data_IF_409892903227
#
_entry.id   IF_409892903227
#
_cell.length_a   1.000
_cell.length_b   1.000
_cell.length_c   1.000
_cell.angle_alpha   90.00
_cell.angle_beta   90.00
_cell.angle_gamma   90.00
#
_symmetry.space_group_name_H-M   'P 1'
#
loop_
_entity.id
_entity.type
_entity.pdbx_description
1 polymer ?
#
# COMPACT_ATOMS: atom_id res chain seq x y z
N UNK A 1 23.11 24.89 -29.41
CA UNK A 1 24.83 25.01 -29.17
C UNK A 1 25.57 23.84 -29.87
N UNK A 2 26.30 23.69 -30.71
CA UNK A 2 27.32 22.83 -31.47
C UNK A 2 27.93 22.25 -30.57
N UNK A 3 28.30 20.87 -29.81
CA UNK A 3 28.92 20.01 -29.11
C UNK A 3 30.52 20.30 -30.06
N UNK A 4 32.14 21.18 -29.55
CA UNK A 4 33.25 21.47 -30.20
C UNK A 4 33.74 20.20 -30.85
N UNK A 5 34.01 20.42 -31.90
CA UNK A 5 34.58 19.33 -32.96
C UNK A 5 35.97 18.68 -32.02
N UNK A 6 35.89 17.68 -31.61
CA UNK A 6 36.81 17.59 -30.78
C UNK A 6 37.23 16.93 -29.58
N UNK A 7 36.27 16.77 -28.66
CA UNK A 7 35.86 16.43 -27.45
C UNK A 7 35.34 14.95 -27.41
N UNK A 8 36.58 14.07 -26.70
CA UNK A 8 35.95 12.67 -26.40
C UNK A 8 35.81 12.48 -25.38
N UNK A 9 34.14 11.95 -25.21
CA UNK A 9 33.93 12.02 -23.84
C UNK A 9 34.25 10.77 -23.61
N UNK A 10 35.44 10.43 -22.38
CA UNK A 10 36.16 9.05 -21.69
C UNK A 10 34.97 8.17 -20.63
N UNK A 11 33.85 8.56 -20.67
CA UNK A 11 32.79 7.68 -19.98
C UNK A 11 32.11 7.38 -20.85
N UNK A 12 31.96 7.38 -22.23
CA UNK A 12 31.06 7.14 -23.21
C UNK A 12 29.74 7.65 -22.21
N UNK A 13 29.14 8.34 -21.39
CA UNK A 13 28.23 9.23 -21.25
C UNK A 13 27.03 9.72 -22.25
N UNK A 14 28.19 9.95 -23.09
CA UNK A 14 27.24 10.77 -24.53
C UNK A 14 26.77 10.15 -26.12
N UNK A 15 26.89 8.45 -25.42
CA UNK A 15 26.32 7.58 -26.19
C UNK A 15 25.33 7.40 -27.32
N UNK A 16 25.05 7.29 -28.51
CA UNK A 16 23.63 6.99 -28.86
C UNK A 16 23.12 6.30 -28.71
N UNK A 17 22.84 5.39 -27.49
CA UNK A 17 21.70 5.11 -26.47
C UNK A 17 21.34 6.41 -25.15
N UNK A 18 21.42 7.40 -24.87
CA UNK A 18 21.15 8.66 -24.11
C UNK A 18 19.59 8.85 -24.34
N UNK A 19 19.53 9.14 -25.73
CA UNK A 19 18.53 9.46 -25.82
C UNK A 19 16.63 8.17 -25.51
N UNK A 20 17.32 6.64 -26.01
CA UNK A 20 16.66 5.94 -25.54
C UNK A 20 16.53 5.47 -23.86
N UNK A 21 17.51 6.23 -23.19
CA UNK A 21 17.69 5.79 -21.49
C UNK A 21 16.81 6.97 -21.09
N UNK A 22 16.56 8.12 -21.40
CA UNK A 22 15.94 9.25 -21.42
C UNK A 22 14.28 9.26 -21.61
N UNK A 23 14.30 8.65 -23.03
CA UNK A 23 12.53 8.00 -23.27
C UNK A 23 12.11 6.58 -22.49
N UNK A 24 13.11 5.84 -21.75
CA UNK A 24 12.43 4.96 -21.26
C UNK A 24 12.23 5.69 -19.56
N UNK A 25 13.35 6.58 -19.45
CA UNK A 25 12.78 7.17 -17.86
C UNK A 25 11.73 7.48 -18.07
N UNK A 26 11.66 7.90 -18.53
CA UNK A 26 10.21 9.15 -19.11
C UNK A 26 9.38 8.53 -19.20
N UNK A 27 9.06 7.03 -19.86
CA UNK A 27 7.82 6.41 -20.11
C UNK A 27 8.02 5.39 -18.47
N UNK A 28 8.63 5.15 -17.88
CA UNK A 28 8.45 4.43 -16.68
C UNK A 28 7.93 5.56 -15.46
N UNK A 29 8.13 6.86 -15.53
CA UNK A 29 7.72 8.40 -14.92
C UNK A 29 6.41 8.42 -15.15
N UNK A 30 5.46 8.48 -16.26
CA UNK A 30 4.42 8.70 -17.15
C UNK A 30 4.08 7.54 -16.50
N UNK A 31 4.11 6.20 -16.31
CA UNK A 31 3.10 5.41 -16.16
C UNK A 31 3.05 4.95 -14.40
N UNK A 32 4.52 5.69 -13.89
CA UNK A 32 4.14 5.69 -12.49
C UNK A 32 3.54 6.89 -11.92
N UNK A 33 3.05 7.74 -12.48
CA UNK A 33 2.02 9.02 -12.57
C UNK A 33 0.58 8.48 -13.04
N UNK A 34 0.68 7.76 -14.10
CA UNK A 34 -0.57 7.22 -14.48
C UNK A 34 -1.37 6.43 -13.07
N UNK A 35 -0.52 5.28 -12.96
CA UNK A 35 -0.98 4.33 -11.60
C UNK A 35 -1.09 5.44 -10.36
N UNK A 36 -0.49 6.38 -10.22
CA UNK A 36 -0.79 7.15 -9.03
C UNK A 36 -2.49 7.45 -9.43
N UNK A 37 -2.88 7.94 -10.77
CA UNK A 37 -3.78 8.92 -10.72
C UNK A 37 -5.15 8.01 -10.57
N UNK A 38 -4.80 6.47 -11.11
CA UNK A 38 -5.65 5.24 -11.03
C UNK A 38 -6.22 4.70 -9.67
N UNK A 39 -4.72 5.09 -8.84
CA UNK A 39 -5.29 4.72 -7.33
C UNK A 39 -5.82 6.22 -6.25
N UNK A 40 -5.83 7.09 -6.91
CA UNK A 40 -6.74 8.13 -6.67
C UNK A 40 -7.78 7.85 -7.04
N UNK A 41 -8.91 7.27 -8.03
CA UNK A 41 -9.45 7.21 -8.63
C UNK A 41 -10.06 5.93 -7.97
N UNK A 42 -9.65 5.21 -7.73
CA UNK A 42 -9.76 3.94 -7.11
C UNK A 42 -11.10 3.70 -6.23
N UNK A 43 -11.41 2.96 -5.74
CA UNK A 43 -12.60 2.26 -4.57
C UNK A 43 -11.92 1.36 -3.88
N UNK A 44 -12.27 1.32 -1.98
CA UNK A 44 -12.03 0.03 -1.16
C UNK A 44 -13.29 -0.81 -2.19
N UNK A 45 -13.21 -2.33 -2.38
CA UNK A 45 -13.74 -3.34 -2.36
C UNK A 45 -15.13 -3.55 -1.21
N UNK A 46 -16.46 -3.52 -1.78
CA UNK A 46 -17.12 -3.71 -0.41
C UNK A 46 -16.91 -5.18 0.66
N UNK A 47 -16.12 -5.32 1.29
CA UNK A 47 -15.88 -6.61 2.34
C UNK A 47 -16.30 -6.63 4.12
N UNK A 48 -16.87 -7.30 4.31
CA UNK A 48 -16.97 -7.37 5.75
C UNK A 48 -16.11 -7.99 7.01
N UNK A 49 -15.11 -8.74 6.21
CA UNK A 49 -14.55 -9.30 6.86
C UNK A 49 -13.38 -8.85 7.83
N UNK A 50 -12.73 -7.70 7.86
CA UNK A 50 -11.82 -6.66 8.32
C UNK A 50 -12.44 -6.23 9.18
N UNK A 51 -13.88 -5.80 9.20
CA UNK A 51 -14.98 -4.74 10.08
C UNK A 51 -16.12 -5.09 11.03
N UNK A 52 -15.94 -6.44 11.54
CA UNK A 52 -16.78 -7.29 12.11
C UNK A 52 -17.03 -6.68 13.49
N UNK A 53 -15.94 -6.01 13.76
CA UNK A 53 -15.89 -5.72 15.35
C UNK A 53 -16.52 -4.68 15.55
N UNK A 54 -17.43 -4.61 17.04
CA UNK A 54 -17.67 -3.53 17.41
C UNK A 54 -17.39 -3.35 18.83
N UNK A 55 -16.17 -3.78 19.53
CA UNK A 55 -15.49 -3.63 20.24
C UNK A 55 -14.30 -3.55 19.98
N UNK A 56 -13.04 -2.76 20.95
CA UNK A 56 -11.99 -3.49 20.85
C UNK A 56 -11.50 -5.08 21.38
N UNK A 57 -12.24 -5.40 22.09
CA UNK A 57 -12.14 -7.04 22.42
C UNK A 57 -12.56 -7.79 21.62
N UNK A 58 -13.94 -7.66 21.52
CA UNK A 58 -14.13 -8.08 19.74
C UNK A 58 -13.10 -7.91 19.14
N UNK A 59 -12.42 -6.70 18.44
CA UNK A 59 -11.40 -7.28 17.57
C UNK A 59 -9.93 -7.65 18.00
N UNK A 60 -9.60 -7.97 19.01
CA UNK A 60 -8.68 -8.86 19.64
C UNK A 60 -9.14 -9.99 19.72
N UNK A 61 -10.63 -10.33 19.36
CA UNK A 61 -10.63 -12.08 19.87
C UNK A 61 -10.77 -12.42 18.73
N UNK A 62 -11.79 -11.46 17.43
CA UNK A 62 -11.72 -12.08 16.28
C UNK A 62 -10.25 -12.43 15.49
N UNK A 63 -9.86 -11.67 15.89
CA UNK A 63 -8.20 -11.46 14.96
C UNK A 63 -7.41 -12.57 15.80
N UNK A 64 -7.67 -13.40 16.93
CA UNK A 64 -7.26 -14.16 17.59
C UNK A 64 -7.03 -15.79 16.81
N UNK A 65 -6.32 -16.33 17.18
CA UNK A 65 -6.19 -17.96 16.72
C UNK A 65 -6.45 -17.98 15.58
N UNK A 66 -6.00 -17.37 14.51
CA UNK A 66 -6.46 -17.26 13.04
C UNK A 66 -7.07 -17.27 12.48
N UNK A 67 -7.89 -16.44 13.29
CA UNK A 67 -9.08 -15.47 12.95
C UNK A 67 -8.44 -14.36 12.04
N UNK A 68 -9.79 -13.61 10.98
CA UNK A 68 -9.24 -12.65 9.81
C UNK A 68 -9.10 -11.54 11.31
N UNK A 69 -8.28 -10.58 11.02
CA UNK A 69 -7.32 -9.18 11.36
C UNK A 69 -8.81 -8.39 11.42
N UNK A 70 -8.79 -7.61 12.20
CA UNK A 70 -9.96 -6.33 12.09
C UNK A 70 -9.12 -5.33 12.55
N UNK A 71 -9.61 -4.40 11.69
CA UNK A 71 -9.52 -2.79 12.26
C UNK A 71 -10.66 -2.26 13.54
N UNK A 72 -9.34 -1.71 13.73
CA UNK A 72 -10.07 -0.33 15.58
C UNK A 72 -9.20 0.78 15.14
N UNK A 73 -10.52 1.87 15.51
CA UNK A 73 -9.51 3.13 15.76
C UNK A 73 -9.41 3.42 17.32
N UNK A 74 -8.44 3.43 17.66
CA UNK A 74 -8.15 3.54 18.92
C UNK A 74 -8.81 4.95 19.86
N UNK A 75 -9.37 6.11 18.95
CA UNK A 75 -10.31 7.01 19.00
C UNK A 75 -11.39 6.68 20.21
N UNK A 76 -11.96 5.86 19.64
CA UNK A 76 -12.90 5.06 20.08
C UNK A 76 -12.94 4.25 21.77
N UNK A 77 -11.51 4.26 21.84
CA UNK A 77 -11.27 3.54 23.36
C UNK A 77 -11.95 2.16 23.40
N UNK A 78 -12.52 1.55 24.90
CA UNK A 78 -13.69 0.62 25.12
C UNK A 78 -15.00 1.02 24.91
N UNK A 79 -15.60 2.09 23.82
CA UNK A 79 -16.92 2.45 23.26
C UNK A 79 -17.10 1.10 22.45
N UNK A 80 -18.74 1.24 21.98
CA UNK A 80 -19.35 0.32 20.88
C UNK A 80 -18.99 1.17 19.82
N UNK A 81 -19.00 0.79 18.74
CA UNK A 81 -18.95 1.44 17.86
C UNK A 81 -19.91 0.81 16.16
N UNK A 82 -19.90 2.06 15.41
CA UNK A 82 -21.20 1.04 14.16
C UNK A 82 -20.24 0.22 13.23
N UNK A 83 -20.74 -0.51 12.43
CA UNK A 83 -20.12 -0.76 11.37
C UNK A 83 -19.74 0.17 10.15
N UNK A 84 -20.72 1.45 10.22
CA UNK A 84 -20.20 2.55 9.11
C UNK A 84 -19.16 3.15 9.78
N UNK A 85 -18.70 3.76 11.21
CA UNK A 85 -17.61 4.25 11.85
C UNK A 85 -15.85 3.23 11.64
N UNK A 86 -16.53 2.13 11.96
CA UNK A 86 -15.12 1.16 11.44
C UNK A 86 -14.79 1.13 9.44
N UNK A 87 -16.02 0.76 9.06
CA UNK A 87 -15.61 1.16 7.66
C UNK A 87 -15.37 2.29 7.15
N UNK A 88 -15.66 3.29 7.79
CA UNK A 88 -14.81 5.36 7.36
C UNK A 88 -13.81 4.81 7.75
N UNK A 89 -13.03 4.52 8.60
CA UNK A 89 -12.09 4.30 9.46
C UNK A 89 -11.42 3.34 8.36
N UNK A 90 -11.78 2.16 8.42
CA UNK A 90 -10.78 1.40 7.00
C UNK A 90 -11.23 2.27 5.84
N UNK A 91 -11.77 2.80 5.12
CA UNK A 91 -11.60 3.38 3.86
C UNK A 91 -10.32 4.59 4.08
N UNK A 92 -10.10 5.66 5.29
CA UNK A 92 -9.83 6.48 5.39
C UNK A 92 -7.95 5.82 5.44
N UNK A 93 -8.12 4.56 6.28
CA UNK A 93 -6.68 4.12 6.56
C UNK A 93 -5.76 3.44 5.32
N UNK A 94 -6.90 2.64 4.57
CA UNK A 94 -6.53 2.04 3.33
C UNK A 94 -6.43 3.44 2.09
N UNK A 95 -7.14 4.58 1.84
CA UNK A 95 -6.15 5.29 1.12
C UNK A 95 -5.28 6.12 1.69
N UNK A 96 -4.38 6.16 2.50
CA UNK A 96 -3.61 6.86 3.41
C UNK A 96 -2.36 6.03 2.89
N UNK A 97 -2.56 4.51 3.24
CA UNK A 97 -1.46 3.45 2.54
C UNK A 97 -1.06 3.48 0.57
N UNK A 98 -2.97 3.68 0.26
CA UNK A 98 -1.88 3.71 -1.13
C UNK A 98 -1.48 4.97 -1.53
N UNK A 99 -1.42 6.00 -1.06
CA UNK A 99 -0.53 7.55 -1.11
C UNK A 99 0.38 7.02 -0.16
N UNK A 100 0.84 6.55 0.65
CA UNK A 100 2.01 6.52 1.28
C UNK A 100 2.87 5.46 1.51
N UNK A 101 2.42 4.19 0.85
CA UNK A 101 2.95 2.91 1.14
C UNK A 101 3.89 2.33 0.11
N UNK A 102 4.75 1.70 0.42
CA UNK A 102 5.50 1.52 -0.59
C UNK A 102 4.93 0.32 -1.23
N UNK A 103 5.19 0.35 -2.65
CA UNK A 103 5.00 -0.71 -3.51
C UNK A 103 5.76 -1.72 -3.80
N UNK A 104 5.05 -2.99 -3.47
CA UNK A 104 5.69 -3.87 -3.36
C UNK A 104 5.04 -4.75 -4.60
N UNK A 105 5.70 -5.05 -6.47
CA UNK A 105 5.58 -5.85 -7.36
C UNK A 105 5.71 -6.94 -7.43
N UNK A 106 4.03 -7.21 -7.54
CA UNK A 106 3.94 -9.06 -7.27
C UNK A 106 4.17 -9.74 -8.83
N UNK A 107 4.59 -11.41 -8.89
CA UNK A 107 4.44 -11.59 -9.90
C UNK A 107 2.88 -12.28 -10.59
N UNK A 108 1.90 -11.96 -9.62
CA UNK A 108 0.36 -12.27 -10.07
C UNK A 108 -0.25 -11.03 -10.59
N UNK A 109 -1.90 -11.39 -10.28
CA UNK A 109 -3.02 -10.24 -10.99
C UNK A 109 -3.15 -9.10 -10.10
N UNK A 110 -2.28 -9.01 -8.35
CA UNK A 110 -2.36 -7.84 -7.77
C UNK A 110 -0.98 -7.10 -7.40
N UNK A 111 -0.99 -6.03 -7.54
CA UNK A 111 -0.03 -5.38 -6.70
C UNK A 111 -0.06 -5.40 -5.19
N UNK A 112 1.02 -5.26 -4.11
CA UNK A 112 0.78 -4.83 -2.78
C UNK A 112 1.56 -3.10 -2.59
N UNK A 113 0.85 -2.79 -1.61
CA UNK A 113 1.13 -1.51 -1.04
C UNK A 113 1.42 -1.96 0.54
N UNK A 114 2.40 -1.79 1.20
CA UNK A 114 2.71 -2.55 2.21
C UNK A 114 2.95 -0.80 3.36
N UNK A 115 2.25 -0.31 4.18
CA UNK A 115 2.59 0.79 5.20
C UNK A 115 2.24 1.00 6.50
N UNK A 116 3.32 1.61 6.90
CA UNK A 116 3.39 1.73 8.62
C UNK A 116 2.77 2.84 9.00
N UNK A 117 1.27 3.22 9.31
CA UNK A 117 0.82 3.89 9.45
C UNK A 117 1.36 4.80 11.02
N UNK A 118 2.28 4.00 11.72
CA UNK A 118 2.92 5.14 12.90
C UNK A 118 1.54 4.93 13.86
N UNK A 119 0.59 4.36 14.12
CA UNK A 119 -0.17 4.15 14.96
C UNK A 119 -1.38 3.20 14.81
N UNK A 120 -1.82 2.32 16.01
CA UNK A 120 -2.44 1.38 15.62
C UNK A 120 -3.96 1.43 14.93
N UNK A 121 -4.03 0.63 13.82
CA UNK A 121 -4.86 0.73 12.84
C UNK A 121 -5.86 -0.59 12.93
N UNK A 122 -5.91 -1.86 14.07
CA UNK A 122 -6.43 -3.01 14.18
C UNK A 122 -5.75 -4.04 14.97
N UNK A 123 -6.24 -5.12 14.77
CA UNK A 123 -5.97 -6.16 15.63
C UNK A 123 -5.66 -7.40 14.76
N UNK A 124 -4.08 -8.18 14.34
CA UNK A 124 -3.65 -9.08 13.98
C UNK A 124 -3.53 -10.00 15.03
N UNK A 125 -3.27 -11.75 15.08
CA UNK A 125 -3.15 -12.50 15.55
C UNK A 125 -3.34 -11.91 17.39
N UNK A 126 -4.83 -11.45 17.35
CA UNK A 126 -4.91 -11.08 18.87
C UNK A 126 -4.28 -9.59 19.30
N UNK A 127 -3.15 -8.89 18.42
CA UNK A 127 -2.51 -8.01 18.44
C UNK A 127 -2.88 -6.50 17.52
N UNK A 128 -2.01 -5.94 18.98
CA UNK A 128 -2.25 -4.48 17.87
C UNK A 128 -1.61 -4.64 16.81
N UNK A 129 -1.58 -3.38 15.48
CA UNK A 129 -0.82 -3.80 14.41
C UNK A 129 -0.80 -2.54 13.87
N UNK A 130 -0.08 -1.29 13.60
CA UNK A 130 0.00 0.01 12.90
C UNK A 130 0.60 -0.39 11.48
N UNK A 131 0.67 -1.73 11.09
CA UNK A 131 1.50 -2.30 9.58
C UNK A 131 0.03 -2.47 8.78
N UNK A 132 -0.08 -2.44 7.71
CA UNK A 132 -1.11 -2.67 6.39
C UNK A 132 -0.02 -3.27 5.45
N UNK A 133 -1.27 -4.15 5.11
CA UNK A 133 -0.91 -4.42 3.07
C UNK A 133 -2.17 -4.03 2.39
N UNK A 134 -2.46 -3.19 1.39
CA UNK A 134 -3.16 -2.46 0.33
C UNK A 134 -2.69 -3.49 -0.81
N UNK A 135 -3.97 -4.62 -1.29
CA UNK A 135 -3.72 -5.33 -2.58
C UNK A 135 -4.63 -4.42 -3.57
N UNK A 136 -4.00 -4.04 -4.82
CA UNK A 136 -4.80 -3.53 -5.54
C UNK A 136 -4.98 -4.05 -6.60
N UNK A 137 -5.73 -4.89 -7.25
CA UNK A 137 -5.74 -5.88 -8.23
C UNK A 137 -5.27 -4.64 -9.89
N UNK A 138 -4.53 -5.46 -10.61
CA UNK A 138 -4.06 -5.13 -12.07
C UNK A 138 -4.98 -4.45 -12.87
N UNK A 139 -6.08 -5.73 -13.04
CA UNK A 139 -6.95 -5.51 -14.24
C UNK A 139 -8.49 -4.65 -13.67
N UNK A 140 -8.61 -4.42 -12.34
CA UNK A 140 -9.74 -3.64 -11.83
C UNK A 140 -8.78 -2.38 -11.03
N UNK A 141 -9.96 -0.96 -10.67
CA UNK A 141 -9.86 -0.47 -10.23
C UNK A 141 -10.01 -0.09 -8.50
N UNK A 142 -10.12 -1.62 -8.18
CA UNK A 142 -10.54 -1.61 -6.69
C UNK A 142 -9.08 -2.52 -6.35
N UNK A 143 -9.17 -2.09 -4.53
CA UNK A 143 -8.23 -2.63 -3.76
C UNK A 143 -9.07 -2.66 -2.26
N UNK A 144 -8.00 -3.44 -1.85
CA UNK A 144 -8.30 -4.57 -0.44
C UNK A 144 -7.61 -4.39 0.59
N UNK A 145 -7.47 -3.37 1.80
CA UNK A 145 -6.31 -3.31 2.76
C UNK A 145 -6.99 -4.28 3.50
N UNK A 146 -5.63 -4.69 4.31
CA UNK A 146 -5.69 -5.80 5.37
C UNK A 146 -4.20 -5.57 6.40
N UNK A 147 -4.85 -5.38 7.34
CA UNK A 147 -4.11 -5.16 8.46
C UNK A 147 -3.17 -6.52 9.26
N UNK A 148 -1.56 -6.61 9.01
CA UNK A 148 -1.02 -7.48 8.96
C UNK A 148 -0.05 -7.51 10.41
N UNK A 149 0.68 -8.53 10.49
CA UNK A 149 1.90 -8.73 11.54
C UNK A 149 3.12 -7.31 11.11
N UNK A 150 3.65 -7.30 12.21
CA UNK A 150 5.09 -6.58 11.97
C UNK A 150 5.83 -7.53 10.89
N UNK A 151 5.68 -8.54 11.54
CA UNK A 151 6.46 -9.75 10.72
C UNK A 151 6.22 -9.75 9.29
N UNK A 152 5.43 -9.94 8.65
CA UNK A 152 4.57 -9.99 7.73
C UNK A 152 5.41 -8.25 6.89
N UNK A 153 4.83 -7.03 7.71
CA UNK A 153 5.52 -5.83 7.12
C UNK A 153 7.10 -6.12 7.04
N UNK A 154 8.12 -6.53 7.44
CA UNK A 154 9.07 -6.67 7.60
C UNK A 154 9.40 -7.70 6.40
N UNK A 155 8.75 -8.69 6.00
CA UNK A 155 8.93 -9.92 5.13
C UNK A 155 9.01 -9.13 3.89
N UNK A 156 7.91 -8.41 3.74
CA UNK A 156 7.37 -7.50 2.63
C UNK A 156 8.88 -6.55 2.06
N UNK A 157 9.22 -5.41 3.19
CA UNK A 157 10.67 -4.43 3.05
C UNK A 157 11.21 -4.91 2.81
N UNK A 158 12.14 -6.31 2.97
CA UNK A 158 12.65 -6.82 2.57
C UNK A 158 13.04 -7.14 1.09
N UNK A 159 11.87 -7.14 0.51
CA UNK A 159 11.85 -8.02 -1.13
C UNK A 159 11.69 -6.80 -1.94
N UNK A 160 11.20 -5.99 -1.30
CA UNK A 160 11.37 -4.01 -1.90
C UNK A 160 12.76 -3.64 -2.43
N UNK A 161 13.81 -4.36 -1.66
CA UNK A 161 14.96 -3.53 -1.72
C UNK A 161 15.74 -4.50 -2.73
#
# INVERSE_FOLDING_TARGET
MHNPTGWVDPLGLAGKDCDKLENALEKESRLAKEDRMRRHTSSSAEYVKHTRARTQEEAMGLSSRGGPAQYWDESIGRGKTTSDQVTKFRNKIEKEALQRGTHSPQTGGSDYYIYDSGRNIGYNNGKSTQYMRVEVTKSTNEFHGHPISAQDYHGYMKKVK
#
